data_IF_235319365621
#
_entry.id   IF_235319365621
#
_cell.length_a   1.000
_cell.length_b   1.000
_cell.length_c   1.000
_cell.angle_alpha   90.00
_cell.angle_beta   90.00
_cell.angle_gamma   90.00
#
_symmetry.space_group_name_H-M   'P 1'
#
loop_
_entity.id
_entity.type
_entity.pdbx_description
1 polymer ?
#
# COMPACT_ATOMS: atom_id res chain seq x y z
N UNK A 1 -31.81 -28.07 42.19
CA UNK A 1 -30.09 -28.15 42.20
C UNK A 1 -30.04 -27.38 40.91
N UNK A 2 -30.06 -25.68 41.43
CA UNK A 2 -29.90 -24.74 40.35
C UNK A 2 -28.52 -24.65 39.66
N UNK A 3 -28.28 -24.04 38.49
CA UNK A 3 -27.26 -24.43 38.10
C UNK A 3 -26.78 -22.76 37.70
N UNK A 4 -25.61 -23.15 37.76
CA UNK A 4 -25.13 -20.98 37.34
C UNK A 4 -25.17 -21.06 35.87
N UNK A 5 -25.96 -20.01 35.85
CA UNK A 5 -26.40 -19.12 34.61
C UNK A 5 -24.61 -18.16 34.30
N UNK A 6 -24.07 -18.73 33.25
CA UNK A 6 -22.71 -17.96 32.48
C UNK A 6 -23.74 -17.02 31.79
N UNK A 7 -23.75 -15.76 32.46
CA UNK A 7 -23.50 -14.57 31.73
C UNK A 7 -22.51 -14.12 30.68
N UNK A 8 -22.52 -14.21 29.49
CA UNK A 8 -21.17 -14.41 28.31
C UNK A 8 -21.61 -12.91 28.16
N UNK A 9 -21.04 -11.56 28.75
CA UNK A 9 -20.85 -10.39 28.62
C UNK A 9 -20.12 -9.97 27.57
N UNK A 10 -20.48 -10.70 26.11
CA UNK A 10 -19.58 -10.18 25.08
C UNK A 10 -19.71 -8.46 24.98
N UNK A 11 -18.24 -7.77 25.42
CA UNK A 11 -17.76 -6.64 25.16
C UNK A 11 -17.44 -6.80 23.73
N UNK A 12 -18.44 -6.03 23.51
CA UNK A 12 -17.87 -5.63 21.62
C UNK A 12 -16.77 -4.17 21.39
N UNK A 13 -15.52 -4.40 21.58
CA UNK A 13 -14.47 -3.72 21.55
C UNK A 13 -14.77 -2.76 20.02
N UNK A 14 -15.42 -1.70 20.63
CA UNK A 14 -16.16 -0.87 18.86
C UNK A 14 -14.63 -0.77 18.01
N UNK A 15 -14.76 -1.56 16.84
CA UNK A 15 -13.80 -1.61 16.11
C UNK A 15 -13.01 -0.80 15.45
N UNK A 16 -11.39 -0.67 16.16
CA UNK A 16 -10.52 0.60 15.54
C UNK A 16 -10.18 0.59 14.55
N UNK A 17 -10.78 1.30 13.98
CA UNK A 17 -10.84 2.10 12.52
C UNK A 17 -9.39 2.22 12.67
N UNK A 18 -8.06 1.23 12.21
CA UNK A 18 -6.54 1.91 12.11
C UNK A 18 -6.91 2.48 10.61
N UNK A 19 -6.41 3.53 10.95
CA UNK A 19 -6.24 4.17 9.51
C UNK A 19 -5.19 2.94 8.89
N UNK A 20 -4.81 2.54 7.66
CA UNK A 20 -3.91 2.01 6.93
C UNK A 20 -3.28 3.43 6.41
N UNK A 21 -1.78 3.30 6.16
CA UNK A 21 -1.10 3.90 5.83
C UNK A 21 -1.28 3.98 4.09
N UNK A 22 -1.34 4.73 3.34
CA UNK A 22 -1.85 5.30 1.78
C UNK A 22 -0.77 3.75 1.44
N UNK A 23 -0.68 3.43 0.35
CA UNK A 23 -0.07 2.74 -0.65
C UNK A 23 0.73 4.39 -1.12
N UNK A 24 1.77 4.22 -1.81
CA UNK A 24 3.01 4.78 -2.53
C UNK A 24 2.47 4.92 -3.51
N UNK A 25 1.53 5.83 -4.09
CA UNK A 25 1.12 6.31 -5.74
C UNK A 25 2.31 6.37 -6.89
N UNK A 26 2.06 5.87 -8.06
CA UNK A 26 2.72 5.66 -9.06
C UNK A 26 3.77 7.93 -9.44
N UNK A 27 2.98 7.99 -8.99
CA UNK A 27 3.04 9.94 -8.92
C UNK A 27 4.24 10.05 -7.78
N UNK A 28 3.95 9.74 -6.65
CA UNK A 28 4.94 10.33 -5.51
C UNK A 28 6.05 9.63 -5.59
N UNK A 29 6.40 8.22 -6.53
CA UNK A 29 7.62 7.35 -6.95
C UNK A 29 8.00 8.52 -7.98
N UNK A 30 7.54 8.92 -8.74
CA UNK A 30 8.16 9.07 -10.47
C UNK A 30 8.27 10.96 -9.59
N UNK A 31 7.79 11.22 -8.49
CA UNK A 31 8.35 12.51 -8.05
C UNK A 31 9.28 12.78 -7.14
N UNK A 32 9.64 11.38 -6.29
CA UNK A 32 10.36 11.24 -5.88
C UNK A 32 11.45 10.83 -6.35
N UNK A 33 11.83 10.19 -7.49
CA UNK A 33 12.97 10.01 -8.80
C UNK A 33 13.29 11.35 -8.80
N UNK A 34 12.58 12.09 -9.50
CA UNK A 34 12.82 13.68 -9.80
C UNK A 34 13.66 14.51 -9.00
N UNK A 35 13.17 14.46 -7.92
CA UNK A 35 13.44 15.38 -6.96
C UNK A 35 15.29 14.63 -6.68
N UNK A 36 15.57 13.39 -6.56
CA UNK A 36 16.84 12.62 -6.74
C UNK A 36 17.57 13.15 -7.46
N UNK A 37 17.01 13.72 -8.82
CA UNK A 37 17.64 13.82 -9.94
C UNK A 37 17.94 12.72 -11.16
N UNK A 38 17.30 11.91 -10.73
CA UNK A 38 17.51 10.27 -11.72
C UNK A 38 16.70 10.87 -13.06
N UNK A 39 17.95 10.44 -14.53
CA UNK A 39 17.42 10.94 -15.30
C UNK A 39 16.22 9.90 -16.05
N UNK A 40 15.81 10.55 -17.00
CA UNK A 40 14.48 9.90 -17.34
C UNK A 40 14.82 8.43 -18.03
N UNK A 41 15.99 8.14 -18.62
CA UNK A 41 16.32 7.10 -19.06
C UNK A 41 16.59 5.70 -17.57
N UNK A 42 16.88 6.36 -16.30
CA UNK A 42 17.45 5.63 -15.11
C UNK A 42 15.75 5.39 -14.49
N UNK A 43 14.56 6.14 -14.81
CA UNK A 43 13.30 6.45 -14.46
C UNK A 43 12.90 4.84 -15.29
N UNK A 44 13.26 5.10 -16.42
CA UNK A 44 12.62 4.27 -17.24
C UNK A 44 12.92 2.49 -16.51
N UNK A 45 14.19 2.27 -16.55
CA UNK A 45 14.46 1.14 -16.34
C UNK A 45 14.50 0.89 -14.77
N UNK A 46 13.95 1.71 -13.88
CA UNK A 46 13.50 1.80 -12.44
C UNK A 46 11.72 0.53 -12.60
N UNK A 47 10.87 1.66 -13.67
CA UNK A 47 9.68 1.18 -13.43
C UNK A 47 9.60 -0.01 -14.23
N UNK A 48 10.71 -0.10 -15.27
CA UNK A 48 10.25 -1.62 -15.79
C UNK A 48 11.34 -2.50 -14.57
N UNK A 49 12.26 -2.20 -14.03
CA UNK A 49 12.51 -3.10 -12.94
C UNK A 49 11.37 -3.34 -12.09
N UNK A 50 10.66 -2.48 -11.62
CA UNK A 50 9.58 -2.99 -10.87
C UNK A 50 7.76 -3.63 -11.57
N UNK A 51 7.68 -3.08 -13.11
CA UNK A 51 6.76 -3.79 -13.82
C UNK A 51 7.27 -5.72 -13.40
N UNK A 52 8.27 -6.10 -13.94
CA UNK A 52 9.17 -7.05 -13.68
C UNK A 52 9.14 -7.97 -12.32
N UNK A 53 9.18 -7.06 -11.02
CA UNK A 53 8.88 -7.70 -10.21
C UNK A 53 7.24 -7.63 -9.78
N UNK A 54 6.49 -7.40 -10.62
CA UNK A 54 5.13 -7.42 -9.98
C UNK A 54 4.74 -6.28 -9.18
N UNK A 55 5.88 -5.20 -8.94
CA UNK A 55 5.39 -4.32 -7.81
C UNK A 55 4.68 -3.11 -8.27
N UNK A 56 4.43 -3.16 -10.11
CA UNK A 56 3.45 -2.25 -11.07
C UNK A 56 2.73 -2.57 -12.40
N UNK A 57 1.64 -2.76 -11.94
CA UNK A 57 0.93 -2.88 -13.19
C UNK A 57 0.97 -1.70 -14.11
N UNK A 58 1.31 -1.53 -15.05
CA UNK A 58 1.81 -0.31 -15.91
C UNK A 58 2.25 -0.76 -17.23
N UNK A 59 1.91 0.33 -18.31
CA UNK A 59 2.32 0.52 -19.08
C UNK A 59 3.23 1.24 -19.83
N UNK A 60 4.14 1.40 -19.90
CA UNK A 60 5.45 2.29 -20.15
C UNK A 60 5.09 2.96 -21.55
N UNK A 61 4.58 4.49 -21.79
CA UNK A 61 4.34 4.92 -23.23
C UNK A 61 5.40 6.00 -23.63
N UNK A 62 6.34 6.31 -24.55
CA UNK A 62 7.17 6.68 -24.86
C UNK A 62 6.49 7.34 -26.26
N UNK A 63 6.74 8.69 -25.94
CA UNK A 63 6.84 9.40 -27.46
C UNK A 63 7.58 10.40 -27.76
#
# INVERSE_FOLDING_TARGET
>A
MVTPRTTTDVTESKGRVVALPELPTVEKVASALNALGVTPRDMMAIFQAMKQAGALQAELVIR
#
